data_IF_191175767097
#
_entry.id   IF_191175767097
#
_cell.length_a   1.000
_cell.length_b   1.000
_cell.length_c   1.000
_cell.angle_alpha   90.00
_cell.angle_beta   90.00
_cell.angle_gamma   90.00
#
_symmetry.space_group_name_H-M   'P 1'
#
loop_
_entity.id
_entity.type
_entity.pdbx_description
1 polymer ?
#
# COMPACT_ATOMS: atom_id res chain seq x y z
N UNK A 1 -3.03 23.80 9.34
CA UNK A 1 -3.13 23.64 7.96
C UNK A 1 -1.85 22.03 7.97
N UNK A 2 -0.92 22.43 8.77
CA UNK A 2 0.29 21.15 8.56
C UNK A 2 -0.16 19.62 8.76
N UNK A 3 -0.79 19.13 9.13
CA UNK A 3 -1.69 18.00 9.66
C UNK A 3 -2.02 16.66 8.62
N UNK A 4 -2.94 17.49 8.27
CA UNK A 4 -3.89 17.15 7.01
C UNK A 4 -3.07 16.99 5.00
N UNK A 5 -2.14 17.56 5.33
CA UNK A 5 -1.71 17.80 3.73
C UNK A 5 -1.25 16.38 3.23
N UNK A 6 -0.67 15.11 4.06
CA UNK A 6 -0.32 14.30 3.57
C UNK A 6 -1.41 13.24 3.20
N UNK A 7 -2.59 13.44 3.84
CA UNK A 7 -3.97 12.91 3.28
C UNK A 7 -4.11 13.09 2.79
N UNK A 8 -4.30 14.57 2.20
CA UNK A 8 -5.04 15.30 1.04
C UNK A 8 -3.94 15.15 -0.47
N UNK A 9 -2.56 14.97 0.09
CA UNK A 9 -1.79 14.31 -1.08
C UNK A 9 -2.35 12.78 -1.71
N UNK A 10 -1.97 11.87 -0.84
CA UNK A 10 -1.94 10.65 -1.10
C UNK A 10 -3.62 10.23 -1.42
N UNK A 11 -4.61 11.10 -1.29
CA UNK A 11 -6.32 10.81 -1.99
C UNK A 11 -5.97 11.68 -3.30
N UNK A 12 -5.43 12.96 -3.27
CA UNK A 12 -5.35 13.40 -4.55
C UNK A 12 -4.23 12.29 -5.76
N UNK A 13 -3.41 11.83 -5.45
CA UNK A 13 -2.45 10.87 -5.55
C UNK A 13 -2.95 9.72 -6.12
N UNK A 14 -3.77 9.09 -5.11
CA UNK A 14 -4.45 7.76 -5.38
C UNK A 14 -5.88 8.31 -6.50
N UNK A 15 -6.47 9.49 -6.62
CA UNK A 15 -7.69 9.77 -7.17
C UNK A 15 -6.75 9.91 -9.04
N UNK A 16 -5.79 10.65 -8.90
CA UNK A 16 -4.59 10.40 -10.26
C UNK A 16 -4.47 9.58 -11.02
N UNK A 17 -4.48 8.61 -9.97
CA UNK A 17 -3.70 6.72 -10.23
C UNK A 17 -4.98 6.22 -10.94
N UNK A 18 -6.09 6.56 -10.45
CA UNK A 18 -6.86 5.18 -10.27
C UNK A 18 -8.07 5.71 -11.51
N UNK A 19 -8.42 7.15 -11.36
CA UNK A 19 -9.71 8.16 -12.16
C UNK A 19 -8.82 8.50 -13.56
N UNK A 20 -7.59 8.29 -13.57
CA UNK A 20 -6.79 8.63 -15.15
C UNK A 20 -7.04 7.55 -16.07
N UNK A 21 -6.45 7.41 -16.73
CA UNK A 21 -6.05 6.83 -18.05
C UNK A 21 -5.10 5.26 -17.49
N UNK A 22 -4.60 5.49 -16.63
CA UNK A 22 -3.66 4.63 -16.24
C UNK A 22 -4.19 3.03 -15.85
N UNK A 23 -5.26 3.09 -15.14
CA UNK A 23 -5.98 2.23 -14.87
C UNK A 23 -6.22 1.40 -16.38
N UNK A 24 -6.89 1.48 -17.25
CA UNK A 24 -7.00 0.99 -18.73
C UNK A 24 -6.01 0.18 -19.11
N UNK A 25 -4.78 1.25 -19.08
CA UNK A 25 -3.66 0.76 -19.56
C UNK A 25 -2.66 -0.08 -18.98
N UNK A 26 -2.64 -0.26 -17.93
CA UNK A 26 -2.71 -1.41 -16.96
C UNK A 26 -3.01 -3.03 -16.75
N UNK A 27 -4.44 -2.69 -17.49
CA UNK A 27 -4.94 -3.94 -17.82
C UNK A 27 -4.54 -4.57 -18.93
N UNK A 28 -4.14 -3.81 -20.27
CA UNK A 28 -3.01 -4.33 -21.18
C UNK A 28 -1.48 -4.12 -21.52
N UNK A 29 -1.07 -3.46 -20.87
CA UNK A 29 0.46 -3.55 -20.34
C UNK A 29 0.86 -3.86 -19.30
N UNK A 30 2.72 -4.57 -18.97
CA UNK A 30 2.82 -4.82 -17.89
C UNK A 30 3.57 -3.40 -17.21
N UNK A 31 4.32 -2.80 -17.68
CA UNK A 31 4.81 -1.27 -17.51
C UNK A 31 3.82 -0.13 -17.18
N UNK A 32 2.73 -0.26 -17.18
CA UNK A 32 2.02 0.49 -16.99
C UNK A 32 1.05 0.11 -15.77
N UNK A 33 1.59 -1.32 -15.35
CA UNK A 33 0.51 -2.23 -14.07
C UNK A 33 1.61 -2.27 -13.39
N UNK A 34 3.14 -2.33 -13.43
CA UNK A 34 3.84 -1.84 -12.16
C UNK A 34 3.84 -0.45 -11.53
N UNK A 35 3.56 0.63 -12.91
CA UNK A 35 3.80 2.23 -12.31
C UNK A 35 2.31 2.21 -11.72
N UNK A 36 1.05 1.80 -11.81
CA UNK A 36 -0.09 1.39 -10.85
C UNK A 36 0.13 0.97 -10.00
N UNK A 37 0.87 0.08 -9.73
CA UNK A 37 0.76 -0.93 -8.31
C UNK A 37 1.95 -0.40 -7.52
N UNK A 38 3.25 0.27 -8.10
CA UNK A 38 3.74 0.81 -7.15
C UNK A 38 3.31 2.48 -6.78
N UNK A 39 3.08 3.34 -7.92
CA UNK A 39 2.07 4.46 -7.01
C UNK A 39 1.22 4.02 -6.33
N UNK A 40 0.55 3.11 -5.99
CA UNK A 40 0.01 2.87 -5.41
C UNK A 40 0.48 2.20 -3.58
N UNK A 41 1.39 1.68 -3.81
CA UNK A 41 1.88 0.59 -2.41
C UNK A 41 2.81 1.66 -2.11
N UNK A 42 4.00 2.44 -2.91
CA UNK A 42 4.63 2.84 -2.26
C UNK A 42 4.69 4.31 -2.51
N UNK A 43 3.72 4.81 -3.01
CA UNK A 43 3.10 6.33 -2.72
C UNK A 43 2.33 6.96 -2.23
N UNK A 44 1.28 6.71 -2.77
CA UNK A 44 -0.06 7.17 -2.06
C UNK A 44 -0.58 6.29 -0.72
N UNK A 45 -0.29 5.34 -0.81
CA UNK A 45 -0.22 4.21 0.66
C UNK A 45 0.37 4.68 2.03
N UNK A 46 1.90 5.12 1.48
CA UNK A 46 2.05 6.11 3.08
C UNK A 46 2.04 7.24 2.99
N UNK A 47 2.25 8.09 2.13
CA UNK A 47 1.32 9.30 2.34
C UNK A 47 0.06 9.61 3.26
N UNK A 48 -0.87 8.47 2.63
CA UNK A 48 -2.32 7.79 3.63
C UNK A 48 -1.85 7.36 5.00
N UNK A 49 -1.17 6.58 5.21
CA UNK A 49 -1.00 5.82 6.87
C UNK A 49 -0.29 7.35 7.41
N UNK A 50 0.56 8.25 6.70
CA UNK A 50 1.06 9.41 7.58
C UNK A 50 -0.09 10.32 7.72
N UNK A 51 -0.58 10.52 7.22
CA UNK A 51 -2.06 11.42 7.08
C UNK A 51 -2.96 10.72 8.13
N UNK A 52 -3.57 9.30 8.39
CA UNK A 52 -4.29 8.94 9.33
C UNK A 52 -3.49 8.56 10.51
N UNK A 53 -2.50 8.60 10.77
CA UNK A 53 -1.83 8.68 12.02
C UNK A 53 -1.47 9.64 12.62
N UNK A 54 -1.30 10.59 12.08
CA UNK A 54 -1.21 12.27 12.26
C UNK A 54 -2.68 12.74 12.92
N UNK A 55 -3.76 11.97 12.52
CA UNK A 55 -5.10 12.60 13.19
C UNK A 55 -5.53 12.06 14.03
N UNK A 56 -4.76 10.45 14.35
CA UNK A 56 -5.39 9.63 15.48
C UNK A 56 -5.36 10.37 17.03
N UNK A 57 -5.82 10.66 18.08
CA UNK A 57 -5.10 10.83 19.50
C UNK A 57 -3.81 10.21 19.89
N UNK A 58 -3.12 11.00 20.77
CA UNK A 58 -1.92 10.84 20.83
C UNK A 58 -1.85 9.27 21.68
N UNK A 59 -2.55 9.14 22.38
CA UNK A 59 -2.59 7.51 22.73
C UNK A 59 -2.40 7.02 22.18
N UNK A 60 -3.07 6.81 20.72
CA UNK A 60 -2.92 5.52 19.89
C UNK A 60 -1.80 5.73 19.65
N UNK A 61 -0.87 6.82 19.20
CA UNK A 61 0.36 6.51 18.97
C UNK A 61 1.24 6.20 19.54
N UNK A 62 1.11 5.64 21.19
CA UNK A 62 1.96 5.38 21.39
C UNK A 62 1.61 4.01 22.09
N UNK A 63 1.09 2.97 21.46
CA UNK A 63 1.22 1.58 21.38
C UNK A 63 2.08 1.06 20.73
N UNK A 64 3.68 0.83 20.84
CA UNK A 64 4.33 -0.21 20.80
C UNK A 64 3.77 -1.12 19.90
N UNK A 65 3.98 -1.39 18.32
CA UNK A 65 3.72 -2.80 17.84
C UNK A 65 4.37 -3.73 17.72
N UNK A 66 3.99 -4.37 18.58
CA UNK A 66 4.74 -6.03 18.61
C UNK A 66 5.55 -6.67 17.00
N UNK A 67 6.29 -7.02 17.03
CA UNK A 67 7.58 -7.42 15.78
C UNK A 67 6.55 -8.69 15.17
N UNK A 68 5.59 -9.06 15.63
CA UNK A 68 4.74 -10.28 15.42
C UNK A 68 3.74 -9.58 14.51
N UNK A 69 3.10 -8.45 14.96
CA UNK A 69 2.22 -7.64 13.80
C UNK A 69 3.09 -7.58 12.68
N UNK A 70 4.10 -6.72 12.63
CA UNK A 70 4.92 -6.58 11.31
C UNK A 70 5.79 -7.31 10.55
N UNK A 71 5.51 -8.25 11.32
CA UNK A 71 6.03 -9.64 10.13
C UNK A 71 4.61 -10.18 9.26
N UNK A 72 3.61 -10.10 10.43
CA UNK A 72 2.06 -11.07 9.57
C UNK A 72 2.10 -10.15 8.69
N UNK A 73 1.94 -8.18 8.95
CA UNK A 73 1.70 -7.85 7.80
C UNK A 73 2.42 -8.13 6.58
N UNK A 74 3.82 -8.14 6.84
CA UNK A 74 4.63 -8.21 5.80
C UNK A 74 4.27 -9.45 4.93
N UNK A 75 4.14 -10.59 5.75
CA UNK A 75 3.87 -11.69 4.79
C UNK A 75 2.53 -11.51 4.40
N UNK A 76 1.75 -11.03 4.63
CA UNK A 76 0.34 -10.59 4.37
C UNK A 76 0.22 -10.15 2.76
N UNK A 77 1.37 -9.03 3.13
CA UNK A 77 1.59 -8.27 1.53
C UNK A 77 1.98 -9.09 0.81
N UNK A 78 3.19 -9.90 0.84
CA UNK A 78 4.16 -10.59 0.29
C UNK A 78 2.93 -11.64 -0.63
N UNK A 79 1.74 -12.42 0.05
CA UNK A 79 0.53 -13.46 -0.57
C UNK A 79 -0.14 -12.19 -1.33
N UNK A 80 -0.17 -11.44 -0.37
CA UNK A 80 -1.18 -10.44 -1.74
C UNK A 80 -0.25 -9.67 -3.20
N UNK A 81 0.56 -9.59 -3.11
CA UNK A 81 1.25 -8.93 -4.01
C UNK A 81 2.02 -10.76 -5.25
N UNK A 82 2.31 -11.31 -4.78
CA UNK A 82 2.82 -12.61 -5.57
C UNK A 82 1.29 -13.61 -5.74
N UNK A 83 0.45 -13.55 -5.18
CA UNK A 83 -0.58 -13.87 -5.49
C UNK A 83 -1.38 -13.12 -6.95
N UNK A 84 -1.41 -12.02 -6.63
CA UNK A 84 -2.26 -11.54 -7.93
C UNK A 84 -1.03 -11.44 -8.99
N UNK A 85 0.32 -11.66 -8.69
CA UNK A 85 1.16 -11.77 -10.11
C UNK A 85 0.94 -12.92 -10.54
N UNK A 86 0.91 -13.90 -9.77
CA UNK A 86 0.66 -15.41 -10.55
C UNK A 86 -1.15 -15.53 -11.88
N UNK A 87 -0.36 -16.17 -13.05
CA UNK A 87 -0.91 -15.99 -14.13
C UNK A 87 -2.07 -16.03 -14.48
N UNK A 88 -2.97 -17.20 -13.79
CA UNK A 88 -4.43 -16.70 -13.56
C UNK A 88 -5.13 -15.68 -12.60
N UNK A 89 -4.65 -14.93 -11.98
CA UNK A 89 -5.33 -14.05 -11.23
C UNK A 89 -4.66 -13.19 -11.86
N UNK A 90 -4.03 -12.87 -12.52
CA UNK A 90 -3.12 -11.69 -13.48
C UNK A 90 -4.08 -11.61 -14.41
N UNK A 91 -4.74 -12.50 -15.02
CA UNK A 91 -5.30 -12.55 -16.30
C UNK A 91 -6.48 -12.34 -15.99
N UNK A 92 -7.27 -13.08 -15.11
CA UNK A 92 -8.63 -12.51 -14.34
C UNK A 92 -8.57 -10.82 -13.75
N UNK A 93 -7.48 -10.42 -13.61
CA UNK A 93 -8.14 -9.18 -13.27
C UNK A 93 -7.74 -7.61 -14.57
N UNK A 94 -6.84 -8.82 -15.78
CA UNK A 94 -7.00 -7.74 -16.59
C UNK A 94 -8.27 -7.88 -17.80
N UNK A 95 -8.76 -8.98 -17.34
CA UNK A 95 -10.14 -9.32 -18.18
C UNK A 95 -11.50 -9.09 -17.83
N UNK A 96 -11.44 -8.46 -16.53
CA UNK A 96 -12.71 -8.05 -15.40
C UNK A 96 -12.37 -6.94 -14.82
N UNK A 97 -13.49 -5.72 -14.63
CA UNK A 97 -12.70 -4.49 -14.09
C UNK A 97 -12.88 -4.75 -12.40
N UNK A 98 -13.98 -5.83 -12.16
CA UNK A 98 -14.22 -5.99 -10.98
C UNK A 98 -13.02 -6.84 -10.33
N UNK A 99 -12.55 -7.66 -10.69
CA UNK A 99 -11.39 -8.06 -10.53
C UNK A 99 -9.86 -7.39 -10.20
N UNK A 100 -10.07 -6.35 -11.38
CA UNK A 100 -9.03 -5.28 -11.46
C UNK A 100 -9.17 -4.66 -10.04
N UNK A 101 -10.32 -4.01 -10.16
CA UNK A 101 -10.90 -3.39 -8.39
C UNK A 101 -10.32 -4.03 -7.04
N UNK A 102 -10.99 -5.02 -7.35
CA UNK A 102 -10.03 -5.83 -5.89
C UNK A 102 -9.00 -5.85 -5.88
N UNK A 103 -8.03 -6.13 -6.87
CA UNK A 103 -6.85 -6.14 -7.08
C UNK A 103 -6.25 -5.12 -6.45
N UNK A 104 -6.96 -3.76 -7.22
CA UNK A 104 -5.91 -2.46 -6.42
C UNK A 104 -6.62 -2.01 -5.32
N UNK A 105 -8.01 -2.52 -4.66
CA UNK A 105 -7.93 -2.57 -3.16
C UNK A 105 -7.47 -3.16 -2.55
N UNK A 106 -6.86 -4.16 -2.73
CA UNK A 106 -6.03 -5.32 -2.06
C UNK A 106 -4.24 -4.59 -1.80
N UNK A 107 -4.38 -4.33 -2.99
CA UNK A 107 -2.92 -3.39 -3.02
C UNK A 107 -3.02 -2.44 -2.09
N UNK A 108 -3.70 -1.57 -2.03
CA UNK A 108 -4.10 -0.58 -1.26
C UNK A 108 -4.10 -0.68 0.46
N UNK A 109 -4.50 -1.68 0.75
CA UNK A 109 -4.99 -2.56 2.05
C UNK A 109 -4.10 -3.23 2.64
N UNK A 110 -2.96 -3.89 1.59
CA UNK A 110 -1.76 -4.30 2.11
C UNK A 110 -0.94 -3.27 2.48
N UNK A 111 -0.35 -2.24 1.17
CA UNK A 111 0.15 -0.77 1.42
C UNK A 111 0.09 -0.05 2.65
N UNK A 112 -1.49 0.48 3.09
CA UNK A 112 -2.10 0.90 3.86
C UNK A 112 -1.25 0.11 5.90
N UNK A 113 -1.27 -0.94 5.38
CA UNK A 113 -1.34 -1.95 6.83
C UNK A 113 0.33 -1.93 6.93
N UNK A 114 1.06 -2.08 6.02
CA UNK A 114 2.50 -2.26 5.92
C UNK A 114 3.29 -0.73 6.44
N UNK A 115 2.85 0.27 5.81
CA UNK A 115 3.22 1.28 6.00
C UNK A 115 2.24 1.95 7.36
N UNK A 116 1.18 1.39 8.00
CA UNK A 116 0.67 1.60 9.24
C UNK A 116 1.58 1.18 9.94
N UNK A 117 2.09 -0.15 9.70
CA UNK A 117 3.20 -0.80 10.93
C UNK A 117 3.97 -0.01 11.37
N UNK A 118 5.06 0.15 10.04
CA UNK A 118 5.88 1.44 9.86
C UNK A 118 6.13 2.18 10.67
N UNK A 119 5.00 3.01 10.83
CA UNK A 119 4.81 4.40 11.18
C UNK A 119 4.21 4.47 12.68
N UNK A 120 3.61 3.43 12.79
CA UNK A 120 2.71 3.16 14.30
C UNK A 120 3.87 3.22 15.37
N UNK A 121 5.13 2.76 15.55
CA UNK A 121 5.92 2.55 16.32
C UNK A 121 6.98 3.88 16.66
N UNK A 122 7.31 3.96 17.95
CA UNK A 122 8.48 4.57 18.55
C UNK A 122 9.40 4.03 18.14
N UNK A 123 9.79 3.29 18.14
CA UNK A 123 11.27 2.49 17.88
C UNK A 123 11.80 2.07 16.44
N UNK A 124 13.06 2.84 16.55
CA UNK A 124 13.87 2.50 14.90
C UNK A 124 13.81 1.54 14.54
N UNK A 125 14.07 0.10 15.30
CA UNK A 125 13.82 -1.16 15.28
C UNK A 125 12.97 -1.38 14.44
N UNK A 126 11.62 -1.25 14.27
CA UNK A 126 9.98 -1.95 13.99
C UNK A 126 10.38 -0.92 12.56
N UNK A 127 10.34 -0.10 12.44
CA UNK A 127 10.94 0.95 10.66
C UNK A 127 11.97 0.21 10.39
N UNK A 128 13.06 -0.07 10.64
CA UNK A 128 14.31 -0.85 9.78
C UNK A 128 13.02 -2.38 9.26
N UNK A 129 12.85 -2.87 10.13
CA UNK A 129 11.88 -4.23 9.88
C UNK A 129 10.57 -4.13 8.88
N UNK A 130 10.22 -2.93 8.91
CA UNK A 130 9.32 -2.38 7.94
C UNK A 130 9.80 -2.41 6.90
N UNK A 131 10.74 -1.62 6.83
CA UNK A 131 11.37 -1.21 5.40
C UNK A 131 12.61 -2.12 4.91
N UNK A 132 12.82 -3.09 5.68
CA UNK A 132 13.37 -4.56 5.17
C UNK A 132 12.10 -5.46 4.13
N UNK A 133 10.86 -5.52 4.86
CA UNK A 133 10.09 -6.33 4.55
C UNK A 133 9.75 -5.84 3.12
N UNK A 134 9.68 -4.73 3.22
CA UNK A 134 9.13 -3.46 2.05
C UNK A 134 10.50 -3.99 0.84
N UNK A 135 11.76 -3.97 0.89
CA UNK A 135 12.20 -4.22 -0.12
C UNK A 135 12.61 -6.31 -0.35
N UNK A 136 11.95 -7.10 0.40
CA UNK A 136 11.59 -8.04 0.20
C UNK A 136 10.59 -8.58 -0.83
N UNK A 137 9.73 -7.80 -0.09
CA UNK A 137 7.97 -8.02 -1.00
C UNK A 137 8.05 -6.99 -2.45
N UNK A 138 9.12 -6.15 -2.81
CA UNK A 138 8.82 -5.30 -3.87
C UNK A 138 9.76 -5.84 -4.86
N UNK A 139 10.70 -6.68 -4.70
CA UNK A 139 11.62 -7.76 -5.72
C UNK A 139 10.28 -8.86 -6.28
#
# INVERSE_FOLDING_TARGET
MTRVWPLLAGMMLLAALWLGPLPEMARRAFSPHMILHLGVTLAAAPLLAIGAIRLLPGHWRDGGQALAAALAVSALDFVIVWGWHAPALHEAAAASPIMFAIQQASFLGAGLALWGTAFFGRSRRHAAAGALAMLLTSM
#
